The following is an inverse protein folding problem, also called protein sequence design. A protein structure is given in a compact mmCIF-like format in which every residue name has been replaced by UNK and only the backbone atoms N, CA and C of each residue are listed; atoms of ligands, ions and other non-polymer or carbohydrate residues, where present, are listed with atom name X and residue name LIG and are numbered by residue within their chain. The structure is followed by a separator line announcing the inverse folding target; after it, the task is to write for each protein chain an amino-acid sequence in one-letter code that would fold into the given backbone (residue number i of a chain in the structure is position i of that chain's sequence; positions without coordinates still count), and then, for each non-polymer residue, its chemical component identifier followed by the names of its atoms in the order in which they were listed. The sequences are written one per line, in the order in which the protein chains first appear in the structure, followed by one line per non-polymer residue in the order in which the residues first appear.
data_IF_136387181731
#
_entry.id   IF_136387181731
#
_cell.length_a   1.000
_cell.length_b   1.000
_cell.length_c   1.000
_cell.angle_alpha   90.00
_cell.angle_beta   90.00
_cell.angle_gamma   90.00
#
_symmetry.space_group_name_H-M   'P 1'
#
loop_
_entity.id
_entity.type
_entity.pdbx_description
1 polymer ?
#
# COMPACT_ATOMS: atom_id res chain seq x y z
N UNK A 1 32.99 98.52 20.32
CA UNK A 1 32.00 99.41 20.48
C UNK A 1 30.85 98.53 19.70
N UNK A 2 29.94 98.75 19.88
CA UNK A 2 28.88 99.06 20.81
C UNK A 2 27.36 98.81 21.14
N UNK A 3 27.22 97.60 21.64
CA UNK A 3 25.93 98.18 22.93
C UNK A 3 24.83 98.23 22.13
N UNK A 4 24.12 97.19 22.75
CA UNK A 4 22.42 97.96 23.59
C UNK A 4 21.15 97.83 22.62
N UNK A 5 20.24 97.23 22.95
CA UNK A 5 18.70 97.73 22.72
C UNK A 5 17.94 97.13 23.30
N UNK A 6 17.14 97.06 23.98
CA UNK A 6 15.82 96.52 24.58
C UNK A 6 14.70 96.95 24.25
N UNK A 7 13.56 96.18 24.02
CA UNK A 7 12.11 96.56 24.80
C UNK A 7 11.16 95.36 23.85
N UNK A 8 10.33 95.48 24.30
CA UNK A 8 9.12 94.82 24.59
C UNK A 8 7.64 94.98 23.70
N UNK A 9 6.91 94.65 22.99
CA UNK A 9 5.47 94.83 23.28
C UNK A 9 4.39 93.56 22.14
N UNK A 10 3.70 93.09 23.25
CA UNK A 10 2.23 92.54 23.06
C UNK A 10 1.91 91.36 21.84
N UNK A 11 1.28 90.61 22.38
CA UNK A 11 0.31 89.53 21.24
C UNK A 11 -0.90 90.41 20.22
N UNK A 12 -0.79 89.59 19.21
CA UNK A 12 -1.59 88.60 18.96
C UNK A 12 -2.20 88.43 17.14
N UNK A 13 -2.23 86.82 16.90
CA UNK A 13 -3.46 86.29 16.22
C UNK A 13 -2.20 85.85 14.72
N UNK A 14 -2.45 84.74 14.20
CA UNK A 14 -3.34 83.43 14.02
C UNK A 14 -2.68 82.81 13.78
N UNK A 15 -3.79 81.38 14.05
CA UNK A 15 -3.16 79.87 13.87
C UNK A 15 -2.83 79.29 12.75
N UNK A 16 -1.79 78.70 12.30
CA UNK A 16 -1.89 77.73 11.22
C UNK A 16 -1.42 76.88 11.58
N UNK A 17 -2.31 75.62 12.06
CA UNK A 17 -2.19 74.85 12.24
C UNK A 17 -1.66 73.50 11.75
N UNK A 18 0.07 73.52 10.70
CA UNK A 18 0.16 72.26 10.48
C UNK A 18 1.05 70.80 11.52
N UNK A 19 -0.23 69.98 11.33
CA UNK A 19 -0.79 68.89 11.90
C UNK A 19 0.82 68.38 10.97
N UNK A 20 1.23 68.05 11.69
CA UNK A 20 2.67 66.57 11.45
C UNK A 20 1.95 65.94 11.99
N UNK A 21 0.98 64.87 11.02
CA UNK A 21 1.02 63.45 12.11
C UNK A 21 2.26 63.08 12.14
N UNK A 22 2.91 62.38 13.23
CA UNK A 22 3.80 61.49 13.54
C UNK A 22 3.20 60.20 12.90
N UNK A 23 3.93 59.37 12.06
CA UNK A 23 3.37 58.07 12.00
C UNK A 23 3.67 57.28 12.83
N UNK A 24 2.55 56.07 13.54
CA UNK A 24 2.63 55.36 14.54
C UNK A 24 3.84 54.14 13.80
N UNK A 25 5.22 54.46 14.00
CA UNK A 25 6.39 53.67 13.90
C UNK A 25 6.29 52.38 14.94
N UNK A 26 5.88 52.92 15.97
CA UNK A 26 6.31 52.22 17.17
C UNK A 26 5.24 51.14 17.03
N UNK A 27 3.95 51.12 16.54
CA UNK A 27 3.07 50.33 16.14
C UNK A 27 3.31 49.19 15.52
N UNK A 28 3.87 49.97 13.94
CA UNK A 28 4.12 49.02 12.82
C UNK A 28 5.46 48.27 13.03
N UNK A 29 6.18 48.84 14.29
CA UNK A 29 7.69 47.54 14.14
C UNK A 29 7.00 47.07 15.50
N UNK A 30 6.43 47.00 16.80
CA UNK A 30 5.65 46.50 17.15
C UNK A 30 4.80 44.96 16.74
N UNK A 31 4.14 45.22 15.91
CA UNK A 31 3.66 44.14 14.81
C UNK A 31 4.58 43.21 14.17
N UNK A 32 5.88 43.95 13.60
CA UNK A 32 7.26 43.48 12.69
C UNK A 32 7.76 42.35 13.44
N UNK A 33 8.08 42.46 14.91
CA UNK A 33 8.55 42.17 15.89
C UNK A 33 7.89 41.18 16.36
N UNK A 34 6.89 40.64 16.31
CA UNK A 34 5.75 39.96 16.67
C UNK A 34 5.47 38.86 15.54
N UNK A 35 5.76 39.52 14.56
CA UNK A 35 5.43 38.90 13.07
C UNK A 35 6.96 37.48 12.89
N UNK A 36 7.79 38.38 13.29
CA UNK A 36 9.26 38.17 13.41
C UNK A 36 9.59 36.69 14.26
N UNK A 37 8.74 36.90 15.36
CA UNK A 37 8.91 36.09 16.58
C UNK A 37 8.24 34.78 16.47
N UNK A 38 6.95 34.82 15.65
CA UNK A 38 5.89 33.77 15.25
C UNK A 38 6.82 33.38 13.83
N UNK A 39 7.33 33.27 13.23
CA UNK A 39 8.09 33.25 12.44
C UNK A 39 9.63 32.45 12.32
N UNK A 40 9.60 32.72 13.30
CA UNK A 40 11.40 32.06 13.90
C UNK A 40 10.30 31.16 14.95
N UNK A 41 9.40 30.72 15.67
CA UNK A 41 8.89 29.64 16.28
C UNK A 41 8.44 28.46 15.10
N UNK A 42 7.36 29.22 14.04
CA UNK A 42 6.83 28.32 13.49
C UNK A 42 8.69 27.61 12.19
N UNK A 43 9.40 28.37 11.97
CA UNK A 43 10.98 27.62 11.60
C UNK A 43 11.36 26.34 13.03
N UNK A 44 11.52 26.99 13.60
CA UNK A 44 11.98 25.85 14.76
C UNK A 44 10.82 24.73 15.13
N UNK A 45 9.50 24.61 14.89
CA UNK A 45 8.82 24.08 15.32
C UNK A 45 8.89 22.91 13.95
N UNK A 46 9.26 23.32 12.53
CA UNK A 46 9.35 22.60 11.37
C UNK A 46 10.48 22.06 11.35
N UNK A 47 11.53 22.56 11.81
CA UNK A 47 12.80 22.12 12.01
C UNK A 47 13.11 20.91 12.90
N UNK A 48 12.41 20.63 13.54
CA UNK A 48 11.71 19.37 14.94
C UNK A 48 11.28 18.56 14.23
N UNK A 49 9.98 18.91 13.31
CA UNK A 49 9.16 17.68 12.67
C UNK A 49 9.92 17.08 11.75
N UNK A 50 10.66 18.05 10.87
CA UNK A 50 11.77 17.52 9.99
C UNK A 50 13.08 16.56 10.50
N UNK A 51 13.51 16.80 12.10
CA UNK A 51 14.54 16.06 12.62
C UNK A 51 13.98 14.30 12.99
N UNK A 52 12.49 14.85 13.54
CA UNK A 52 11.54 13.86 13.90
C UNK A 52 11.01 12.37 12.52
N UNK A 53 10.86 13.12 11.57
CA UNK A 53 10.61 12.53 10.50
C UNK A 53 12.00 11.77 9.68
N UNK A 54 13.12 12.30 9.70
CA UNK A 54 14.31 11.66 9.53
C UNK A 54 14.63 10.61 10.33
N UNK A 55 14.45 11.01 11.56
CA UNK A 55 14.67 9.95 12.49
C UNK A 55 13.97 8.26 12.27
N UNK A 56 12.14 8.59 12.35
CA UNK A 56 11.60 7.67 12.06
C UNK A 56 11.72 7.51 10.48
N UNK A 57 12.19 7.45 9.60
CA UNK A 57 12.60 7.17 8.36
C UNK A 57 14.13 6.35 8.62
N UNK A 58 15.18 6.85 9.32
CA UNK A 58 16.31 5.84 9.52
C UNK A 58 15.82 4.84 10.18
N UNK A 59 14.88 4.70 11.27
CA UNK A 59 14.19 3.71 11.67
C UNK A 59 13.87 2.32 10.88
N UNK A 60 12.61 2.90 10.14
CA UNK A 60 12.22 2.39 9.31
C UNK A 60 13.34 2.12 7.86
N UNK A 61 13.95 2.17 8.14
CA UNK A 61 15.27 1.93 7.25
C UNK A 61 15.58 0.83 7.40
N UNK A 62 16.53 1.01 8.79
CA UNK A 62 17.04 -0.16 9.57
C UNK A 62 16.09 -1.46 9.75
N UNK A 63 15.01 -1.12 10.13
CA UNK A 63 13.89 -2.41 10.49
C UNK A 63 13.83 -2.97 8.76
N UNK A 64 13.64 -2.36 7.84
CA UNK A 64 13.36 -2.79 6.20
C UNK A 64 14.89 -3.60 6.07
N UNK A 65 15.70 -3.00 6.40
CA UNK A 65 17.35 -4.08 5.92
C UNK A 65 17.29 -5.32 7.08
N UNK A 66 16.66 -5.20 8.29
CA UNK A 66 16.92 -6.36 9.19
C UNK A 66 15.74 -7.69 8.36
N UNK A 67 14.89 -7.34 8.42
CA UNK A 67 13.56 -7.85 7.72
C UNK A 67 13.86 -8.76 5.81
N UNK A 68 14.47 -7.77 5.63
CA UNK A 68 15.01 -7.93 3.83
C UNK A 68 16.05 -8.98 4.10
N UNK A 69 17.15 -9.36 5.47
CA UNK A 69 18.21 -9.79 5.77
C UNK A 69 17.67 -11.51 6.39
N UNK A 70 16.16 -10.90 6.96
CA UNK A 70 15.62 -12.78 7.35
C UNK A 70 14.82 -13.07 6.70
N UNK A 71 14.34 -12.24 5.64
CA UNK A 71 13.78 -12.87 4.31
C UNK A 71 14.76 -13.42 3.10
N UNK A 72 15.84 -13.10 2.85
CA UNK A 72 16.98 -13.52 2.58
C UNK A 72 17.50 -14.90 2.77
N UNK A 73 17.61 -14.83 3.89
CA UNK A 73 17.62 -16.44 4.69
C UNK A 73 16.51 -17.53 4.78
N UNK A 74 15.58 -16.84 4.66
CA UNK A 74 14.41 -18.05 4.43
C UNK A 74 13.85 -18.07 2.56
N UNK A 75 14.40 -17.57 2.08
CA UNK A 75 14.17 -17.25 0.43
C UNK A 75 15.02 -18.52 0.33
N UNK A 76 16.16 -18.70 0.66
CA UNK A 76 17.07 -19.71 0.11
C UNK A 76 16.92 -21.13 0.35
N UNK A 77 15.82 -21.09 1.38
CA UNK A 77 15.77 -22.44 2.23
C UNK A 77 14.30 -22.46 1.12
N UNK A 78 13.27 -21.69 1.03
CA UNK A 78 12.08 -21.88 -0.03
C UNK A 78 12.78 -21.94 -1.66
N UNK A 79 13.22 -22.00 -1.92
CA UNK A 79 13.79 -21.85 -3.34
C UNK A 79 14.57 -23.29 -3.69
N UNK A 80 14.85 -23.79 -2.72
CA UNK A 80 15.35 -25.27 -2.32
C UNK A 80 14.60 -26.14 -2.31
N UNK A 81 13.51 -25.92 -1.36
CA UNK A 81 12.34 -26.60 -1.47
C UNK A 81 10.97 -26.44 -2.47
N UNK A 82 11.10 -25.50 -3.72
CA UNK A 82 10.41 -25.11 -4.51
C UNK A 82 11.16 -25.97 -5.67
N UNK A 83 12.58 -26.17 -5.92
CA UNK A 83 12.99 -26.51 -6.97
C UNK A 83 12.93 -28.53 -6.87
N UNK A 84 13.19 -28.33 -5.62
CA UNK A 84 13.11 -30.18 -5.31
C UNK A 84 11.36 -30.34 -5.38
N UNK A 85 10.13 -29.49 -5.22
CA UNK A 85 9.09 -29.61 -5.52
C UNK A 85 8.46 -29.64 -7.15
N UNK A 86 9.30 -28.99 -7.80
CA UNK A 86 9.04 -29.02 -9.26
C UNK A 86 9.58 -30.08 -10.01
N UNK A 87 10.57 -30.79 -9.31
CA UNK A 87 11.36 -31.89 -9.58
C UNK A 87 10.01 -32.89 -9.45
N UNK A 88 9.87 -32.99 -8.23
CA UNK A 88 8.29 -33.75 -8.05
C UNK A 88 7.16 -33.97 -8.34
N UNK A 89 6.44 -32.68 -9.07
CA UNK A 89 5.60 -32.20 -9.59
C UNK A 89 5.31 -33.10 -11.11
N UNK A 90 6.97 -32.69 -12.29
CA UNK A 90 6.90 -33.52 -13.36
C UNK A 90 7.01 -35.06 -13.37
N UNK A 91 7.43 -35.64 -12.12
CA UNK A 91 7.20 -37.24 -12.04
C UNK A 91 5.51 -37.78 -11.32
N UNK A 92 5.24 -36.38 -11.00
CA UNK A 92 3.59 -37.21 -10.88
C UNK A 92 2.88 -36.91 -12.24
N UNK A 93 3.08 -35.74 -12.94
CA UNK A 93 2.60 -35.72 -14.01
C UNK A 93 2.23 -36.54 -14.78
N UNK A 94 3.41 -37.16 -15.42
CA UNK A 94 3.54 -38.49 -16.01
C UNK A 94 2.81 -39.87 -15.65
N UNK A 95 2.48 -39.98 -13.96
CA UNK A 95 1.81 -40.58 -13.66
C UNK A 95 0.37 -40.48 -13.92
N UNK A 96 -0.05 -39.39 -13.55
CA UNK A 96 -1.46 -38.79 -13.86
C UNK A 96 -1.98 -39.22 -15.29
N UNK A 97 -1.32 -39.03 -16.29
CA UNK A 97 -1.41 -39.32 -17.51
C UNK A 97 -2.36 -40.92 -17.69
N UNK A 98 -1.06 -41.83 -17.07
CA UNK A 98 -2.11 -43.42 -17.33
C UNK A 98 -2.69 -43.70 -16.40
N UNK A 99 -3.39 -43.11 -15.31
CA UNK A 99 -5.05 -43.28 -14.52
C UNK A 99 -5.98 -42.42 -15.42
N UNK A 100 -5.94 -41.50 -16.03
CA UNK A 100 -7.05 -40.66 -16.74
C UNK A 100 -7.57 -41.53 -18.06
N UNK A 101 -6.81 -42.61 -18.55
CA UNK A 101 -7.33 -43.43 -19.59
C UNK A 101 -7.90 -44.92 -18.94
N UNK A 102 -8.80 -44.68 -17.56
CA UNK A 102 -8.79 -45.83 -16.81
C UNK A 102 -9.84 -45.79 -16.33
N UNK A 103 -10.56 -43.92 -15.71
CA UNK A 103 -11.01 -43.32 -15.38
C UNK A 103 -12.44 -42.56 -16.06
N UNK A 104 -12.66 -43.08 -17.32
CA UNK A 104 -13.58 -42.66 -18.43
C UNK A 104 -14.90 -43.27 -18.34
N UNK A 105 -15.17 -44.49 -17.52
CA UNK A 105 -15.94 -45.57 -17.47
C UNK A 105 -17.03 -45.80 -16.19
N UNK A 106 -17.08 -44.39 -15.14
CA UNK A 106 -17.42 -44.81 -13.83
C UNK A 106 -18.33 -43.42 -13.68
N UNK A 107 -19.63 -43.58 -14.14
CA UNK A 107 -20.71 -43.35 -13.50
C UNK A 107 -20.83 -41.33 -12.72
N UNK A 108 -21.76 -40.85 -13.33
CA UNK A 108 -22.45 -39.47 -12.75
C UNK A 108 -22.79 -40.15 -11.19
N UNK A 109 -22.98 -38.90 -10.40
CA UNK A 109 -24.42 -38.73 -9.24
C UNK A 109 -23.66 -37.66 -8.37
N UNK A 110 -24.03 -36.18 -8.18
CA UNK A 110 -24.72 -35.35 -7.15
C UNK A 110 -23.92 -34.79 -5.55
N UNK A 111 -23.58 -33.79 -6.42
CA UNK A 111 -23.73 -32.20 -5.41
C UNK A 111 -23.51 -32.36 -3.54
N UNK A 112 -22.50 -31.98 -3.39
CA UNK A 112 -22.23 -30.58 -2.73
C UNK A 112 -20.58 -30.22 -3.04
N UNK A 113 -21.16 -29.00 -4.27
CA UNK A 113 -20.00 -28.80 -4.71
C UNK A 113 -19.04 -27.58 -3.84
N UNK A 114 -18.35 -28.15 -3.21
CA UNK A 114 -17.42 -27.65 -2.87
C UNK A 114 -16.25 -27.90 -3.92
N UNK A 115 -16.20 -27.07 -5.04
CA UNK A 115 -15.58 -26.90 -6.38
C UNK A 115 -14.44 -26.96 -5.89
N UNK A 116 -13.48 -28.34 -5.66
CA UNK A 116 -12.35 -28.30 -5.94
C UNK A 116 -11.67 -27.89 -6.89
N UNK A 117 -11.35 -26.65 -7.25
CA UNK A 117 -10.09 -26.21 -8.05
C UNK A 117 -9.61 -27.11 -8.70
N UNK A 118 -9.57 -27.42 -10.11
CA UNK A 118 -8.39 -28.34 -11.00
C UNK A 118 -7.80 -27.58 -12.30
N UNK A 119 -6.46 -28.29 -12.53
CA UNK A 119 -5.97 -27.33 -13.20
C UNK A 119 -5.35 -26.33 -12.41
N UNK A 120 -5.34 -25.50 -14.06
CA UNK A 120 -4.05 -24.35 -13.51
C UNK A 120 -5.14 -23.54 -12.01
N UNK A 121 -6.54 -23.27 -11.75
CA UNK A 121 -7.10 -22.76 -10.52
C UNK A 121 -6.24 -23.46 -9.31
N UNK A 122 -6.25 -24.86 -9.26
CA UNK A 122 -5.22 -25.58 -8.02
C UNK A 122 -3.90 -24.47 -7.86
N UNK A 123 -3.19 -24.87 -9.26
CA UNK A 123 -2.01 -24.78 -9.19
C UNK A 123 -1.71 -22.55 -8.06
N UNK A 124 -2.51 -21.87 -8.84
CA UNK A 124 -2.78 -20.50 -8.60
C UNK A 124 -2.97 -20.50 -6.86
N UNK A 125 -3.92 -21.63 -6.32
CA UNK A 125 -4.59 -21.13 -4.84
C UNK A 125 -3.29 -22.29 -4.17
N UNK A 126 -2.46 -22.94 -4.85
CA UNK A 126 -1.23 -24.15 -3.91
C UNK A 126 -0.10 -23.27 -3.94
N UNK A 127 0.03 -22.15 -5.04
CA UNK A 127 0.80 -21.11 -4.57
C UNK A 127 0.48 -20.34 -3.62
N UNK A 128 -0.07 -19.52 -3.63
CA UNK A 128 -0.34 -18.58 -2.43
C UNK A 128 -0.50 -19.03 -0.98
N UNK A 129 -1.44 -20.26 -1.08
CA UNK A 129 -1.10 -21.11 0.23
C UNK A 129 0.09 -21.43 0.24
N UNK A 130 0.79 -21.69 -0.44
CA UNK A 130 2.49 -21.69 -0.04
C UNK A 130 3.36 -20.77 0.40
N UNK A 131 2.84 -19.29 0.24
CA UNK A 131 3.18 -17.87 0.61
C UNK A 131 2.74 -17.41 2.29
N UNK A 132 1.14 -18.46 2.96
CA UNK A 132 0.94 -17.49 3.79
C UNK A 132 2.42 -17.81 5.21
N UNK A 133 2.36 -16.82 5.80
CA UNK A 133 3.05 -16.61 6.88
C UNK A 133 4.52 -15.66 6.48
N UNK A 134 4.47 -15.01 5.06
CA UNK A 134 5.17 -14.65 4.41
C UNK A 134 5.20 -12.93 4.84
N UNK A 135 6.22 -12.08 5.22
CA UNK A 135 6.20 -10.85 5.21
C UNK A 135 5.16 -9.59 4.01
N UNK A 136 4.50 -8.87 4.55
CA UNK A 136 4.13 -7.97 3.69
C UNK A 136 5.20 -6.97 3.47
N UNK A 137 5.59 -6.23 2.17
CA UNK A 137 6.24 -5.28 1.86
C UNK A 137 5.50 -4.96 0.80
N UNK A 138 5.43 -3.47 0.63
CA UNK A 138 4.83 -2.43 -0.25
C UNK A 138 5.90 -2.97 -1.44
N UNK A 139 5.58 -3.17 -2.59
CA UNK A 139 6.26 -3.41 -4.23
C UNK A 139 7.14 -4.46 -3.75
N UNK A 140 6.58 -5.50 -2.83
CA UNK A 140 7.18 -6.99 -2.87
C UNK A 140 6.32 -7.66 -3.91
N UNK A 141 7.59 -8.77 -4.88
CA UNK A 141 7.07 -9.54 -5.49
C UNK A 141 7.93 -11.28 -5.14
N UNK A 142 7.73 -11.13 -3.58
CA UNK A 142 8.50 -12.44 -3.63
C UNK A 142 10.11 -13.01 -3.92
N UNK A 143 9.99 -13.86 -3.45
CA UNK A 143 9.59 -14.98 -2.86
C UNK A 143 8.94 -15.32 -1.57
N UNK A 144 9.69 -13.83 -0.65
CA UNK A 144 9.89 -14.34 1.16
C UNK A 144 8.64 -12.84 1.00
N UNK A 145 8.78 -11.84 0.82
CA UNK A 145 7.68 -10.94 1.07
C UNK A 145 6.69 -10.32 -0.31
N UNK A 146 5.67 -10.17 0.10
CA UNK A 146 4.84 -9.86 -0.90
C UNK A 146 3.94 -8.45 -0.73
N UNK A 147 3.74 -7.70 -1.53
CA UNK A 147 2.36 -6.81 -1.69
C UNK A 147 0.90 -7.81 -1.84
N UNK A 148 -0.26 -7.10 -2.17
CA UNK A 148 -1.24 -7.90 -2.86
C UNK A 148 -1.33 -8.45 -4.30
N UNK A 149 -0.78 -7.02 -4.97
CA UNK A 149 -0.99 -7.37 -6.33
C UNK A 149 0.71 -8.06 -6.70
N UNK A 150 1.47 -7.86 -6.20
CA UNK A 150 2.76 -9.37 -6.18
C UNK A 150 2.61 -10.63 -6.41
N UNK A 151 1.93 -10.65 -5.10
CA UNK A 151 0.99 -12.18 -4.70
C UNK A 151 0.42 -12.34 -5.90
N UNK A 152 -0.37 -11.98 -5.96
CA UNK A 152 -1.63 -12.18 -7.57
C UNK A 152 -1.23 -12.82 -8.33
N UNK A 153 -0.08 -11.32 -8.92
CA UNK A 153 0.63 -11.63 -10.25
C UNK A 153 1.60 -12.91 -10.28
N UNK A 154 1.88 -13.01 -9.69
CA UNK A 154 3.12 -14.34 -9.64
C UNK A 154 2.74 -15.43 -9.50
N UNK A 155 1.50 -15.55 -8.47
CA UNK A 155 0.42 -17.03 -8.95
C UNK A 155 -0.16 -17.32 -10.23
N UNK A 156 -0.39 -16.23 -10.48
CA UNK A 156 -1.10 -16.37 -11.80
C UNK A 156 0.17 -16.75 -13.06
N UNK A 157 1.58 -15.95 -12.93
CA UNK A 157 2.44 -16.53 -13.66
C UNK A 157 3.16 -18.01 -13.53
N UNK A 158 2.31 -18.61 -12.44
CA UNK A 158 2.38 -20.40 -12.14
C UNK A 158 2.20 -20.95 -13.32
N UNK A 159 0.94 -19.94 -13.97
CA UNK A 159 0.03 -21.09 -14.55
C UNK A 159 0.28 -20.07 -16.03
N UNK A 160 1.17 -19.01 -16.59
CA UNK A 160 1.27 -18.66 -17.77
C UNK A 160 0.86 -17.46 -18.16
N UNK A 161 0.06 -16.90 -16.95
CA UNK A 161 -0.47 -15.56 -17.36
C UNK A 161 -0.20 -14.24 -16.73
N UNK A 162 0.27 -13.52 -17.53
CA UNK A 162 1.35 -12.81 -17.24
C UNK A 162 -0.43 -11.49 -17.12
N UNK A 163 -0.49 -11.20 -15.45
CA UNK A 163 -1.10 -9.73 -14.68
C UNK A 163 -0.36 -8.38 -14.81
N UNK A 164 -1.09 -7.29 -14.67
CA UNK A 164 -0.55 -6.29 -14.79
C UNK A 164 -0.13 -6.29 -13.40
N UNK A 165 1.22 -5.19 -13.21
CA UNK A 165 1.70 -5.19 -11.44
C UNK A 165 0.82 -4.34 -10.46
N UNK A 166 -0.24 -3.85 -10.94
CA UNK A 166 -1.23 -2.30 -9.94
C UNK A 166 -2.51 -3.41 -9.71
N UNK A 167 -3.04 -3.63 -8.73
CA UNK A 167 -4.41 -3.93 -8.44
C UNK A 167 -4.82 -3.11 -8.69
N UNK A 168 -5.20 -1.95 -9.46
CA UNK A 168 -6.12 -1.10 -10.04
C UNK A 168 -6.58 -1.81 -11.93
N UNK A 169 -5.15 -2.23 -12.06
CA UNK A 169 -5.24 -2.90 -13.41
C UNK A 169 -5.60 -4.23 -13.43
N UNK A 170 -5.35 -4.90 -12.44
CA UNK A 170 -5.33 -5.88 -12.11
C UNK A 170 -7.11 -6.75 -12.28
N UNK A 171 -8.03 -5.42 -10.98
CA UNK A 171 -9.33 -5.63 -10.58
C UNK A 171 -10.13 -5.27 -12.51
N UNK A 172 -9.49 -5.12 -13.39
CA UNK A 172 -10.14 -5.14 -15.12
C UNK A 172 -9.66 -6.02 -16.15
N UNK A 173 -8.55 -7.03 -15.32
CA UNK A 173 -7.70 -7.64 -16.37
C UNK A 173 -8.36 -9.10 -17.05
N UNK A 174 -9.76 -9.60 -16.61
CA UNK A 174 -10.67 -10.22 -16.97
C UNK A 174 -11.83 -10.48 -16.86
N UNK A 175 -12.56 -11.19 -16.81
CA UNK A 175 -14.38 -11.50 -16.91
C UNK A 175 -14.77 -11.12 -15.48
N UNK A 176 -15.81 -9.79 -15.30
CA UNK A 176 -16.22 -9.15 -14.53
C UNK A 176 -17.21 -10.51 -13.60
N UNK A 177 -17.28 -11.00 -12.68
CA UNK A 177 -17.79 -11.42 -11.82
C UNK A 177 -19.11 -11.49 -10.67
N UNK A 178 -19.55 -11.42 -10.07
CA UNK A 178 -20.65 -11.22 -9.41
C UNK A 178 -20.05 -12.08 -7.90
N UNK A 179 -20.13 -11.78 -6.91
CA UNK A 179 -19.61 -12.21 -5.72
C UNK A 179 -20.60 -13.50 -4.89
N UNK A 180 -21.99 -13.70 -5.63
CA UNK A 180 -22.73 -14.77 -5.64
C UNK A 180 -22.02 -15.22 -6.38
N UNK A 181 -21.38 -15.39 -7.50
CA UNK A 181 -20.78 -16.70 -8.38
C UNK A 181 -19.39 -16.81 -8.90
N UNK A 182 -19.08 -16.81 -7.34
CA UNK A 182 -17.09 -16.87 -7.33
C UNK A 182 -16.75 -18.57 -6.82
N UNK A 183 -15.55 -18.69 -7.87
CA UNK A 183 -15.07 -19.88 -7.98
C UNK A 183 -14.05 -19.76 -7.81
N UNK A 184 -12.84 -20.87 -6.84
CA UNK A 184 -11.71 -20.86 -6.36
C UNK A 184 -10.68 -20.54 -7.54
N UNK A 185 -9.85 -19.49 -7.33
CA UNK A 185 -8.99 -19.39 -8.43
C UNK A 185 -9.43 -17.45 -9.01
N UNK A 186 -10.73 -16.48 -8.59
CA UNK A 186 -11.30 -15.98 -9.26
C UNK A 186 -10.15 -14.56 -8.34
N UNK A 187 -10.15 -13.43 -8.64
CA UNK A 187 -9.59 -12.38 -8.39
C UNK A 187 -10.32 -11.63 -7.68
N UNK A 188 -10.03 -11.59 -6.23
CA UNK A 188 -11.14 -10.23 -5.31
C UNK A 188 -10.33 -9.11 -5.18
N UNK A 189 -11.06 -7.97 -5.43
CA UNK A 189 -10.52 -6.90 -5.30
C UNK A 189 -11.26 -6.16 -4.30
N UNK A 190 -10.65 -4.86 -3.84
CA UNK A 190 -11.69 -3.95 -3.05
C UNK A 190 -11.10 -2.49 -3.49
N UNK A 191 -12.09 -1.68 -3.68
CA UNK A 191 -12.66 -0.50 -4.56
C UNK A 191 -13.18 -0.70 -5.26
N UNK A 192 -13.30 0.32 -6.49
CA UNK A 192 -13.95 0.10 -7.95
C UNK A 192 -13.16 -0.15 -8.80
N UNK A 193 -13.28 -0.90 -10.04
CA UNK A 193 -13.04 -1.47 -10.81
C UNK A 193 -12.51 -0.65 -11.57
N UNK A 194 -11.14 -0.84 -11.82
CA UNK A 194 -10.00 0.37 -12.48
C UNK A 194 -9.09 1.24 -11.39
N UNK A 195 -9.66 1.30 -9.86
CA UNK A 195 -9.10 1.96 -9.09
C UNK A 195 -9.16 1.44 -7.42
N UNK A 196 -9.14 -0.10 -7.82
CA UNK A 196 -8.91 -0.99 -6.39
C UNK A 196 -7.66 -0.38 -5.85
N UNK A 197 -7.73 -0.74 -4.76
CA UNK A 197 -6.35 -0.47 -3.69
C UNK A 197 -6.00 -1.48 -3.31
N UNK A 198 -6.93 -2.94 -3.28
CA UNK A 198 -6.43 -4.23 -2.78
C UNK A 198 -6.67 -5.28 -3.75
N UNK A 199 -6.43 -6.16 -3.56
CA UNK A 199 -6.61 -7.59 -4.29
C UNK A 199 -5.76 -9.11 -3.64
N UNK A 200 -6.88 -9.95 -3.42
CA UNK A 200 -6.59 -11.40 -3.12
C UNK A 200 -6.92 -12.17 -4.06
N UNK A 201 -6.86 -13.33 -4.18
CA UNK A 201 -6.88 -14.61 -4.39
C UNK A 201 -8.31 -15.51 -4.15
N UNK A 202 -9.60 -15.64 -4.32
CA UNK A 202 -10.44 -16.63 -3.83
C UNK A 202 -10.08 -17.99 -3.64
N UNK A 203 -10.10 -18.57 -2.42
CA UNK A 203 -9.59 -19.85 -2.27
C UNK A 203 -10.73 -21.33 -1.93
N UNK A 204 -12.11 -20.24 -2.37
CA UNK A 204 -12.99 -21.18 -2.16
C UNK A 204 -13.34 -21.09 -0.68
N UNK A 205 -14.31 -21.93 -0.09
CA UNK A 205 -15.40 -22.04 1.17
C UNK A 205 -15.89 -20.69 1.77
N UNK A 206 -15.68 -19.59 0.76
CA UNK A 206 -15.98 -18.59 1.30
C UNK A 206 -14.61 -17.75 2.23
N UNK A 207 -13.15 -18.27 1.45
CA UNK A 207 -11.99 -17.76 2.54
C UNK A 207 -11.43 -17.27 0.80
N UNK A 208 -10.45 -16.11 1.25
CA UNK A 208 -9.59 -15.99 0.50
C UNK A 208 -8.02 -15.94 0.89
N UNK A 209 -6.95 -16.05 0.10
CA UNK A 209 -5.55 -15.48 0.63
C UNK A 209 -4.92 -14.05 0.03
N UNK A 210 -4.42 -13.44 0.49
CA UNK A 210 -3.97 -12.27 0.23
C UNK A 210 -2.52 -11.71 1.13
N UNK A 211 -1.67 -10.66 0.49
CA UNK A 211 -0.43 -10.23 1.39
C UNK A 211 -1.25 -8.79 1.80
N UNK A 212 -1.70 -8.97 3.13
CA UNK A 212 -2.75 -8.09 3.87
C UNK A 212 -2.27 -6.71 4.75
N UNK A 213 -1.10 -6.69 5.01
CA UNK A 213 -0.48 -5.51 5.92
C UNK A 213 0.91 -5.50 6.48
N UNK A 214 1.59 -5.18 6.51
CA UNK A 214 2.61 -4.80 7.55
C UNK A 214 2.61 -5.89 8.56
N UNK A 215 1.69 -5.70 9.56
CA UNK A 215 1.57 -6.10 10.66
C UNK A 215 0.93 -8.13 10.85
N UNK A 216 0.46 -8.30 9.43
CA UNK A 216 0.07 -9.60 9.30
C UNK A 216 0.54 -10.65 8.25
N UNK A 217 1.18 -9.93 6.89
CA UNK A 217 1.73 -10.20 6.55
C UNK A 217 0.60 -11.44 4.99
N UNK A 218 1.09 -12.47 4.75
CA UNK A 218 0.19 -13.29 3.84
C UNK A 218 -0.57 -14.02 4.91
N UNK A 219 -1.82 -14.08 4.96
CA UNK A 219 -2.81 -14.65 5.43
C UNK A 219 -3.79 -14.83 4.37
N UNK A 220 -4.64 -16.18 4.89
CA UNK A 220 -5.89 -16.94 4.73
C UNK A 220 -6.97 -15.94 5.80
N UNK A 221 -8.19 -15.56 4.83
CA UNK A 221 -9.37 -14.89 6.10
C UNK A 221 -10.17 -15.62 5.43
N UNK A 222 -11.50 -15.41 6.05
CA UNK A 222 -13.04 -15.35 5.77
C UNK A 222 -13.17 -13.96 4.68
N UNK A 223 -14.47 -14.20 3.85
CA UNK A 223 -14.61 -13.02 3.08
C UNK A 223 -15.55 -12.78 4.04
N UNK A 224 -15.76 -12.47 5.20
CA UNK A 224 -16.77 -11.75 6.03
C UNK A 224 -15.50 -10.95 7.06
N UNK A 225 -14.74 -11.14 6.90
CA UNK A 225 -13.48 -10.78 7.79
C UNK A 225 -13.24 -9.32 7.01
N UNK A 226 -13.41 -9.02 5.87
CA UNK A 226 -13.13 -7.69 4.60
C UNK A 226 -13.82 -8.21 3.17
N UNK A 227 -15.00 -7.54 3.29
CA UNK A 227 -15.82 -8.11 2.42
C UNK A 227 -15.42 -7.67 0.91
N UNK A 228 -15.41 -7.96 -0.14
CA UNK A 228 -14.39 -7.57 -1.77
C UNK A 228 -15.71 -6.97 -2.06
N UNK A 229 -15.17 -5.82 -2.86
CA UNK A 229 -16.64 -4.57 -3.31
C UNK A 229 -16.51 -5.62 -5.18
N UNK A 230 -15.92 -6.36 -5.48
CA UNK A 230 -15.89 -7.11 -6.52
C UNK A 230 -14.84 -8.25 -7.24
N UNK A 231 -15.18 -9.16 -8.20
CA UNK A 231 -14.40 -9.97 -8.67
C UNK A 231 -14.16 -9.63 -9.64
N UNK A 232 -12.69 -10.14 -10.59
CA UNK A 232 -12.36 -11.10 -12.13
C UNK A 232 -11.64 -12.18 -12.36
N UNK A 233 -12.40 -12.84 -13.21
CA UNK A 233 -11.82 -14.00 -13.45
C UNK A 233 -11.53 -14.30 -14.89
N UNK A 234 -9.70 -14.95 -14.91
CA UNK A 234 -8.91 -14.77 -15.49
C UNK A 234 -8.34 -15.86 -16.48
N UNK A 235 -8.75 -17.06 -15.49
CA UNK A 235 -9.21 -18.74 -15.66
C UNK A 235 -10.12 -19.06 -16.26
#
# INVERSE_FOLDING_TARGET
MAAAGASASAFAAESTTQTIELPTLSADLGSQVAESADAMQQAAANYQLQAERDAAAASAAKQAKADLAEAKKKAEAKKKAEEARRAAAEEAASRSSARATLSASAGASVSTSSSTATGSAAAVIAFVKAQIGDAYVSGGTGPSSWDCSGLVQTAFKQVGIDLPRVSQDQSTAGTQVSLSNLQPGDILYWGSAGSAYHVAVYVGDGMFVGAQNPSTGVAEKPLSYDPPTGAVRVL
#
